data_IF_366647567910
#
_entry.id   IF_366647567910
#
_cell.length_a   1.000
_cell.length_b   1.000
_cell.length_c   1.000
_cell.angle_alpha   90.00
_cell.angle_beta   90.00
_cell.angle_gamma   90.00
#
_symmetry.space_group_name_H-M   'P 1'
#
loop_
_entity.id
_entity.type
_entity.pdbx_description
1 polymer ?
#
# COMPACT_ATOMS: atom_id res chain seq x y z
N UNK A 1 -2.00 5.99 -0.39
CA UNK A 1 -1.77 6.59 1.08
C UNK A 1 0.30 7.49 1.14
N UNK A 2 0.17 8.37 1.71
CA UNK A 2 1.43 8.81 1.82
C UNK A 2 1.70 9.54 3.34
N UNK A 3 2.67 9.70 3.94
CA UNK A 3 2.53 10.14 5.42
C UNK A 3 2.59 11.56 5.77
N UNK A 4 3.11 12.74 4.39
CA UNK A 4 3.23 13.40 4.52
C UNK A 4 4.36 14.18 5.76
N UNK A 5 4.88 15.00 5.78
CA UNK A 5 6.10 15.40 6.67
C UNK A 5 6.42 15.72 8.19
N UNK A 6 5.14 15.63 8.89
CA UNK A 6 5.38 15.24 10.05
C UNK A 6 5.26 13.65 10.27
N UNK A 7 4.75 12.81 9.70
CA UNK A 7 4.99 11.22 9.74
C UNK A 7 6.19 11.44 9.79
N UNK A 8 6.55 11.33 8.43
CA UNK A 8 8.03 10.94 7.51
C UNK A 8 8.86 11.38 8.80
N UNK A 9 9.40 12.43 9.36
CA UNK A 9 9.90 13.09 10.03
C UNK A 9 10.44 12.25 11.79
N UNK A 10 9.15 11.64 12.08
CA UNK A 10 8.21 10.89 13.55
C UNK A 10 9.25 9.40 13.10
N UNK A 11 8.63 8.52 11.82
CA UNK A 11 9.08 6.67 11.52
C UNK A 11 10.69 7.38 11.62
N UNK A 12 11.48 6.17 12.46
CA UNK A 12 12.93 5.80 12.58
C UNK A 12 12.94 5.36 11.20
N UNK A 13 12.56 4.43 10.60
CA UNK A 13 12.50 3.62 9.37
C UNK A 13 12.82 4.37 7.91
N UNK A 14 11.96 5.46 8.04
CA UNK A 14 12.01 6.45 6.80
C UNK A 14 12.85 7.36 7.28
N UNK A 15 13.08 8.23 5.55
CA UNK A 15 13.75 9.18 5.65
C UNK A 15 12.81 10.64 6.12
N UNK A 16 13.26 11.51 6.59
CA UNK A 16 12.61 12.49 7.12
C UNK A 16 11.64 13.30 5.69
N UNK A 17 12.51 13.34 4.43
CA UNK A 17 12.03 14.46 3.20
C UNK A 17 11.58 12.87 2.75
N UNK A 18 11.64 11.40 3.09
CA UNK A 18 10.70 10.40 2.45
C UNK A 18 9.42 10.63 1.42
N UNK A 19 8.74 11.20 2.14
CA UNK A 19 7.41 10.87 1.85
C UNK A 19 6.96 11.80 0.39
N UNK A 20 8.32 13.26 0.10
CA UNK A 20 7.96 13.17 -1.01
C UNK A 20 8.54 12.67 -2.88
N UNK A 21 9.34 11.42 -2.40
CA UNK A 21 9.33 10.29 -3.34
C UNK A 21 8.45 9.28 -3.83
N UNK A 22 7.26 9.24 -2.99
CA UNK A 22 6.79 7.66 -3.14
C UNK A 22 5.04 8.19 -2.61
N UNK A 23 4.52 7.26 -3.34
CA UNK A 23 3.10 6.98 -3.06
C UNK A 23 2.62 5.79 -2.77
N UNK A 24 1.58 4.86 -1.91
CA UNK A 24 0.92 3.86 -1.92
C UNK A 24 -0.40 4.00 -2.51
N UNK A 25 -0.53 2.59 -3.62
CA UNK A 25 -1.35 2.39 -3.77
C UNK A 25 -1.68 1.21 -4.08
N UNK A 26 -2.59 0.87 -2.94
CA UNK A 26 -2.71 -0.64 -2.39
C UNK A 26 -4.30 -0.75 -2.49
N UNK A 27 -3.55 -2.22 -3.35
CA UNK A 27 -4.75 -3.31 -3.52
C UNK A 27 -5.66 -3.91 -2.63
N UNK A 28 -6.55 -3.59 -2.03
CA UNK A 28 -7.26 -4.03 -0.74
C UNK A 28 -8.56 -4.15 -0.86
N UNK A 29 -9.43 -5.56 0.48
CA UNK A 29 -11.02 -5.53 0.51
C UNK A 29 -10.61 -5.29 2.10
N UNK A 30 -10.92 -3.92 2.12
CA UNK A 30 -10.85 -3.67 3.72
C UNK A 30 -11.98 -3.11 4.39
N UNK A 31 -13.27 -3.24 3.55
CA UNK A 31 -14.65 -2.75 3.83
C UNK A 31 -15.59 -3.86 4.74
N UNK A 32 -14.80 -5.44 4.06
CA UNK A 32 -15.78 -6.10 4.63
C UNK A 32 -15.05 -7.41 5.01
N UNK A 33 -14.81 -8.29 5.75
CA UNK A 33 -14.06 -9.32 6.08
C UNK A 33 -14.32 -10.62 5.18
N UNK A 34 -13.27 -10.46 5.15
CA UNK A 34 -13.18 -12.05 4.32
C UNK A 34 -12.69 -13.49 4.78
N UNK A 35 -13.55 -14.38 4.67
CA UNK A 35 -13.72 -15.81 5.17
C UNK A 35 -13.06 -16.75 4.07
N UNK A 36 -11.80 -17.26 4.04
CA UNK A 36 -11.50 -18.18 3.27
C UNK A 36 -12.00 -19.59 3.71
N UNK A 37 -12.23 -20.61 3.15
CA UNK A 37 -12.33 -22.14 3.39
C UNK A 37 -11.21 -23.11 2.17
N UNK A 38 -11.07 -24.40 2.61
CA UNK A 38 -9.94 -25.26 2.05
C UNK A 38 -10.73 -25.07 0.28
N UNK A 39 -12.09 -25.13 -0.17
CA UNK A 39 -13.04 -24.82 -0.99
C UNK A 39 -13.26 -23.78 -1.39
N UNK A 40 -12.57 -22.51 -0.74
CA UNK A 40 -13.27 -21.25 -1.18
C UNK A 40 -12.02 -20.35 -1.04
N UNK A 41 -11.06 -20.62 -1.09
CA UNK A 41 -9.82 -19.78 -0.80
C UNK A 41 -10.05 -18.10 -1.23
N UNK A 42 -9.42 -17.05 -0.41
CA UNK A 42 -9.45 -16.06 -0.95
C UNK A 42 -8.28 -15.26 -1.77
N UNK A 43 -8.38 -14.50 -2.55
CA UNK A 43 -7.41 -14.12 -3.76
C UNK A 43 -7.18 -13.21 -3.76
N UNK A 44 -5.77 -12.39 -3.47
CA UNK A 44 -5.69 -11.47 -3.84
C UNK A 44 -4.12 -10.93 -4.53
N UNK A 45 -4.05 -10.11 -5.69
CA UNK A 45 -3.09 -9.91 -6.72
C UNK A 45 -3.02 -8.25 -7.01
N UNK A 46 -1.79 -7.70 -7.56
CA UNK A 46 -1.47 -6.37 -8.21
C UNK A 46 -0.65 -6.83 -9.18
N UNK A 47 -0.79 -6.21 -10.46
CA UNK A 47 -0.16 -6.27 -11.28
C UNK A 47 0.69 -4.44 -11.52
N UNK A 48 1.58 -4.19 -11.65
CA UNK A 48 1.72 -3.05 -11.94
C UNK A 48 2.89 -3.14 -13.42
N UNK A 49 2.26 -1.94 -14.09
CA UNK A 49 2.98 -1.81 -15.32
C UNK A 49 3.18 -0.17 -15.51
N UNK A 50 4.43 0.50 -16.73
CA UNK A 50 5.07 1.23 -16.53
C UNK A 50 4.73 1.47 -17.70
N UNK A 51 4.07 2.51 -18.93
CA UNK A 51 3.91 2.73 -20.12
C UNK A 51 4.71 4.49 -20.04
N UNK A 52 5.25 3.90 -21.15
CA UNK A 52 6.28 5.55 -21.82
C UNK A 52 4.42 6.86 -21.73
N UNK A 53 5.25 8.05 -21.25
CA UNK A 53 4.49 9.35 -21.41
C UNK A 53 4.53 9.72 -23.05
#
# INVERSE_FOLDING_TARGET
>A
WNPGPALSVSMGDMPDDGYKTFVCVETCCVTEPQKASEEKPSRLAQTIRVTRR
#
